data_IF_406689117931
#
_entry.id   IF_406689117931
#
_cell.length_a   1.000
_cell.length_b   1.000
_cell.length_c   1.000
_cell.angle_alpha   90.00
_cell.angle_beta   90.00
_cell.angle_gamma   90.00
#
_symmetry.space_group_name_H-M   'P 1'
#
loop_
_entity.id
_entity.type
_entity.pdbx_description
1 polymer ?
#
# COMPACT_ATOMS: atom_id res chain seq x y z
N UNK A 1 -35.45 -3.26 -14.37
CA UNK A 1 -34.27 -2.16 -14.69
C UNK A 1 -34.22 -1.35 -13.29
N UNK A 2 -33.77 -1.77 -12.36
CA UNK A 2 -33.75 -0.52 -11.29
C UNK A 2 -31.60 -0.93 -11.22
N UNK A 3 -31.47 0.82 -11.78
CA UNK A 3 -29.86 1.06 -11.63
C UNK A 3 -29.94 1.49 -10.46
N UNK A 4 -29.16 0.28 -9.78
CA UNK A 4 -28.75 0.57 -8.01
C UNK A 4 -27.25 1.83 -8.70
N UNK A 5 -27.83 3.44 -8.08
CA UNK A 5 -26.79 4.36 -8.17
C UNK A 5 -26.28 4.07 -6.54
N UNK A 6 -25.61 3.38 -5.81
CA UNK A 6 -24.94 3.18 -4.81
C UNK A 6 -23.92 4.43 -4.57
N UNK A 7 -24.67 5.45 -3.62
CA UNK A 7 -23.86 6.48 -2.97
C UNK A 7 -22.67 6.16 -2.02
N UNK A 8 -21.84 5.50 -2.82
CA UNK A 8 -20.05 5.44 -2.36
C UNK A 8 -19.63 6.50 -1.37
N UNK A 9 -19.98 7.09 -0.30
CA UNK A 9 -19.48 8.45 0.12
C UNK A 9 -17.97 8.68 -0.12
N UNK A 10 -17.63 9.68 -1.09
CA UNK A 10 -16.35 9.89 -1.25
C UNK A 10 -15.34 9.74 -0.17
N UNK A 11 -14.45 8.55 -0.64
CA UNK A 11 -13.12 8.62 -0.06
C UNK A 11 -12.39 9.80 0.82
N UNK A 12 -12.34 10.15 2.16
CA UNK A 12 -11.63 11.24 2.76
C UNK A 12 -10.42 11.03 1.89
N UNK A 13 -10.22 12.30 1.16
CA UNK A 13 -8.30 12.43 0.80
C UNK A 13 -7.59 12.52 2.20
N UNK A 14 -6.29 11.42 2.49
CA UNK A 14 -5.71 12.35 3.58
C UNK A 14 -4.60 13.18 2.81
N UNK A 15 -4.04 13.90 3.54
CA UNK A 15 -3.22 14.63 2.94
C UNK A 15 -2.14 15.55 3.87
N UNK A 16 -0.94 15.16 4.23
CA UNK A 16 0.29 15.44 5.15
C UNK A 16 1.43 15.58 4.32
N UNK A 17 2.68 16.03 5.34
CA UNK A 17 3.79 16.04 4.47
C UNK A 17 4.38 15.00 4.49
N UNK A 18 4.11 13.56 4.97
CA UNK A 18 4.91 12.65 4.94
C UNK A 18 4.09 11.99 3.36
N UNK A 19 3.10 11.85 3.54
CA UNK A 19 1.62 11.14 2.54
C UNK A 19 0.73 12.37 1.70
N UNK A 20 0.35 11.60 0.69
CA UNK A 20 -0.70 12.29 0.25
C UNK A 20 -1.84 10.98 -0.28
N UNK A 21 -2.94 10.41 -0.31
CA UNK A 21 -3.55 9.32 -0.36
C UNK A 21 -3.53 9.21 -1.52
N UNK A 22 -3.94 10.81 -2.53
CA UNK A 22 -4.21 10.96 -4.12
C UNK A 22 -3.14 9.80 -4.79
N UNK A 23 -2.46 9.23 -4.34
CA UNK A 23 -1.29 8.26 -4.87
C UNK A 23 -1.97 7.20 -5.28
N UNK A 24 -2.61 6.81 -4.62
CA UNK A 24 -3.19 5.47 -4.91
C UNK A 24 -4.36 5.51 -6.05
N UNK A 25 -4.61 6.72 -6.54
CA UNK A 25 -5.64 6.74 -7.78
C UNK A 25 -4.45 6.15 -9.48
N UNK A 26 -3.40 6.21 -8.80
CA UNK A 26 -2.58 5.87 -9.84
C UNK A 26 -1.69 4.35 -10.10
N UNK A 27 -1.94 4.00 -8.88
CA UNK A 27 -1.90 2.07 -8.88
C UNK A 27 -2.96 1.46 -9.30
N UNK A 28 -2.81 0.56 -10.14
CA UNK A 28 -3.13 -0.42 -10.67
C UNK A 28 -3.53 -1.84 -10.07
N UNK A 29 -4.16 -2.24 -9.44
CA UNK A 29 -4.45 -3.21 -8.61
C UNK A 29 -4.50 -4.64 -9.61
N UNK A 30 -3.93 -5.57 -8.70
CA UNK A 30 -4.00 -6.75 -9.41
C UNK A 30 -4.52 -8.06 -8.76
N UNK A 31 -5.41 -8.55 -9.24
CA UNK A 31 -5.81 -10.37 -8.57
C UNK A 31 -4.28 -10.75 -7.52
N UNK A 32 -4.30 -10.81 -6.29
CA UNK A 32 -3.64 -11.44 -5.71
C UNK A 32 -2.67 -9.86 -5.01
N UNK A 33 -2.56 -8.51 -5.30
CA UNK A 33 -2.03 -8.15 -4.30
C UNK A 33 -2.16 -7.89 -3.00
N UNK A 34 -1.91 -7.86 -1.97
CA UNK A 34 -1.64 -7.34 -0.50
C UNK A 34 -1.42 -6.00 -0.09
N UNK A 35 -2.16 -5.68 0.66
CA UNK A 35 -2.39 -4.21 1.07
C UNK A 35 -2.29 -4.60 2.93
N UNK A 36 -1.27 -3.93 3.16
CA UNK A 36 -0.82 -3.57 4.47
C UNK A 36 -0.90 -2.63 5.22
N UNK A 37 -1.88 -2.12 6.11
CA UNK A 37 -2.57 -0.46 6.56
C UNK A 37 -2.34 -0.70 8.28
N UNK A 38 -1.43 -1.12 8.59
CA UNK A 38 -1.26 -0.96 9.95
C UNK A 38 -0.77 0.87 10.38
N UNK A 39 -1.35 0.96 11.71
CA UNK A 39 -1.16 2.38 12.00
C UNK A 39 0.48 2.97 12.16
N UNK A 40 0.73 4.01 12.15
CA UNK A 40 2.32 4.24 12.32
C UNK A 40 3.14 4.13 13.78
N UNK A 41 3.85 3.13 13.23
CA UNK A 41 5.09 2.80 14.32
C UNK A 41 3.98 1.36 15.43
N UNK A 42 3.14 1.22 14.50
CA UNK A 42 2.42 -0.24 15.36
C UNK A 42 2.58 -1.72 14.56
N UNK A 43 4.08 -1.99 14.45
CA UNK A 43 4.59 -3.19 13.73
C UNK A 43 4.57 -3.49 12.03
N UNK A 44 4.49 -1.88 11.29
CA UNK A 44 3.97 -2.04 10.24
C UNK A 44 5.49 -2.89 9.27
N UNK A 45 6.53 -2.47 9.86
CA UNK A 45 7.51 -2.94 8.74
C UNK A 45 7.59 -5.27 9.54
N UNK A 46 7.45 -5.34 11.05
CA UNK A 46 7.30 -6.60 10.87
C UNK A 46 5.93 -7.26 10.55
N UNK A 47 4.71 -6.81 10.46
CA UNK A 47 3.81 -7.36 9.33
C UNK A 47 3.99 -7.57 8.22
N UNK A 48 5.14 -6.53 7.44
CA UNK A 48 5.34 -6.64 5.92
C UNK A 48 6.65 -7.67 5.50
N UNK A 49 7.62 -7.91 6.58
CA UNK A 49 8.03 -8.82 6.83
C UNK A 49 7.79 -10.52 6.77
N UNK A 50 6.72 -10.65 7.37
CA UNK A 50 5.34 -12.35 7.99
C UNK A 50 4.85 -12.07 6.46
N UNK A 51 4.31 -11.30 6.05
CA UNK A 51 3.70 -11.10 4.85
C UNK A 51 4.29 -11.48 3.75
N UNK A 52 5.78 -10.74 3.68
CA UNK A 52 7.06 -11.13 2.32
C UNK A 52 7.01 -12.87 2.42
N UNK A 53 7.52 -13.23 3.82
CA UNK A 53 7.87 -14.03 3.84
C UNK A 53 7.57 -15.82 3.38
N UNK A 54 5.88 -15.54 4.07
CA UNK A 54 4.16 -15.93 3.22
C UNK A 54 4.54 -16.29 2.08
N UNK A 55 4.16 -15.60 1.38
CA UNK A 55 4.15 -14.81 -0.01
C UNK A 55 5.11 -15.51 -0.77
N UNK A 56 6.28 -15.47 -0.14
CA UNK A 56 7.89 -15.84 -1.10
C UNK A 56 8.00 -17.38 -0.83
N UNK A 57 7.48 -17.87 0.51
CA UNK A 57 7.50 -19.68 0.69
C UNK A 57 8.82 -19.62 1.24
N UNK A 58 9.47 -18.70 1.95
CA UNK A 58 10.96 -18.94 2.35
C UNK A 58 11.44 -17.47 3.67
N UNK A 59 12.51 -17.20 4.43
CA UNK A 59 12.67 -16.84 5.56
C UNK A 59 13.29 -15.46 5.12
N UNK A 60 14.12 -16.23 3.90
CA UNK A 60 15.04 -14.97 2.92
C UNK A 60 14.15 -14.28 1.96
N UNK A 61 13.80 -13.06 2.25
CA UNK A 61 13.46 -11.83 1.14
C UNK A 61 14.08 -11.76 0.28
N UNK A 62 15.19 -11.50 0.06
CA UNK A 62 16.29 -11.23 -1.27
C UNK A 62 16.23 -10.19 -1.50
N UNK A 63 15.50 -9.21 -0.65
CA UNK A 63 15.94 -7.54 -1.43
C UNK A 63 15.31 -7.27 0.34
N UNK A 64 15.40 -5.58 0.48
CA UNK A 64 15.17 -4.74 1.25
C UNK A 64 13.49 -4.65 1.47
N UNK A 65 12.99 -4.67 2.51
CA UNK A 65 11.73 -5.16 2.91
C UNK A 65 11.00 -3.72 2.18
N UNK A 66 11.89 -2.31 1.93
CA UNK A 66 11.11 -1.13 1.29
C UNK A 66 10.75 -1.09 -0.16
N UNK A 67 11.52 -2.27 -0.31
CA UNK A 67 11.96 -2.23 -2.25
C UNK A 67 10.48 -3.25 -2.94
N UNK A 68 10.37 -4.27 -1.79
CA UNK A 68 9.33 -5.15 -1.92
C UNK A 68 7.70 -5.01 -1.32
N UNK A 69 7.81 -3.77 -0.43
CA UNK A 69 6.49 -3.64 0.26
C UNK A 69 6.65 -2.43 0.21
N UNK A 70 6.71 -1.26 -0.77
CA UNK A 70 7.24 0.05 -0.82
C UNK A 70 5.13 0.76 0.06
N UNK A 71 6.18 1.93 0.81
CA UNK A 71 4.91 2.58 1.33
C UNK A 71 4.38 3.76 0.26
N UNK A 72 3.25 3.13 -0.78
CA UNK A 72 2.83 3.80 -1.71
C UNK A 72 2.30 5.64 -1.71
N UNK A 73 1.70 6.12 -1.05
CA UNK A 73 1.32 7.38 -0.63
C UNK A 73 2.51 8.02 -0.16
N UNK A 74 4.23 7.38 0.17
CA UNK A 74 5.01 8.47 0.91
C UNK A 74 5.60 9.56 0.17
N UNK A 75 5.36 11.14 0.28
CA UNK A 75 5.78 11.40 -0.54
C UNK A 75 7.32 12.41 -0.14
N UNK A 76 8.21 11.10 0.23
CA UNK A 76 9.56 11.57 0.42
C UNK A 76 10.47 10.96 -1.15
N UNK A 77 9.43 9.83 -1.40
CA UNK A 77 10.07 9.02 -2.41
C UNK A 77 9.34 9.69 -3.90
N UNK A 78 9.65 9.64 -4.85
CA UNK A 78 9.60 10.12 -6.13
C UNK A 78 8.45 9.34 -6.42
N UNK A 79 7.45 9.63 -7.83
CA UNK A 79 6.64 8.38 -8.12
C UNK A 79 7.41 7.46 -9.10
N UNK A 80 8.56 7.84 -9.73
CA UNK A 80 9.42 6.89 -10.44
C UNK A 80 10.01 5.82 -9.56
N UNK A 81 10.20 6.28 -7.89
CA UNK A 81 11.21 5.09 -7.26
C UNK A 81 9.72 4.40 -6.75
N UNK A 82 8.57 4.07 -6.81
CA UNK A 82 7.16 3.86 -6.25
C UNK A 82 6.36 3.30 -7.23
N UNK A 83 6.09 3.68 -8.48
CA UNK A 83 5.37 2.85 -9.73
C UNK A 83 6.70 2.47 -11.24
#
# INVERSE_FOLDING_TARGET
NVKETGYRASVRRYRGVMADSARWERFTFRPGDVVISTPSKCGTTWMQMIVGMLLLDRVDLGAPISTLSPWLDMLIRTDDEVF
#
